data_IF_911085460919
#
_entry.id   IF_911085460919
#
_cell.length_a   1.000
_cell.length_b   1.000
_cell.length_c   1.000
_cell.angle_alpha   90.00
_cell.angle_beta   90.00
_cell.angle_gamma   90.00
#
_symmetry.space_group_name_H-M   'P 1'
#
loop_
_entity.id
_entity.type
_entity.pdbx_description
1 polymer ?
#
# COMPACT_ATOMS: atom_id res chain seq x y z
N UNK A 1 34.76 -25.15 0.14
CA UNK A 1 33.41 -23.36 -0.46
C UNK A 1 31.96 -24.35 -0.85
N UNK A 2 32.40 -25.49 -1.72
CA UNK A 2 30.74 -25.77 -2.14
C UNK A 2 29.89 -26.26 -1.55
N UNK A 3 30.21 -27.52 -0.70
CA UNK A 3 29.44 -27.94 0.21
C UNK A 3 28.45 -27.01 1.13
N UNK A 4 29.65 -25.99 1.73
CA UNK A 4 29.19 -25.23 2.74
C UNK A 4 27.91 -24.03 2.09
N UNK A 5 28.48 -23.78 0.88
CA UNK A 5 27.13 -22.97 0.08
C UNK A 5 26.52 -23.54 -0.11
N UNK A 6 26.07 -25.10 -0.45
CA UNK A 6 24.83 -25.76 -0.63
C UNK A 6 24.09 -25.58 0.38
N UNK A 7 24.92 -26.20 1.69
CA UNK A 7 23.71 -26.57 2.94
C UNK A 7 23.73 -25.03 3.05
N UNK A 8 23.53 -23.74 3.02
CA UNK A 8 23.79 -22.45 3.75
C UNK A 8 22.60 -22.46 2.57
N UNK A 9 22.32 -22.48 1.26
CA UNK A 9 21.07 -21.86 0.07
C UNK A 9 19.82 -23.14 0.69
N UNK A 10 20.06 -24.55 1.38
CA UNK A 10 19.37 -25.96 1.75
C UNK A 10 18.40 -25.32 2.96
N UNK A 11 19.54 -24.68 3.74
CA UNK A 11 18.88 -23.88 4.84
C UNK A 11 18.11 -22.71 4.66
N UNK A 12 18.23 -22.06 4.26
CA UNK A 12 17.53 -20.57 3.69
C UNK A 12 16.35 -21.04 2.89
N UNK A 13 16.45 -22.18 2.08
CA UNK A 13 14.99 -22.72 1.27
C UNK A 13 14.31 -23.73 2.01
N UNK A 14 14.64 -23.73 3.13
CA UNK A 14 14.17 -24.75 4.32
C UNK A 14 13.25 -23.83 5.38
N UNK A 15 14.28 -22.82 5.94
CA UNK A 15 13.45 -21.93 6.69
C UNK A 15 12.39 -20.81 5.54
N UNK A 16 12.47 -20.99 4.54
CA UNK A 16 11.51 -19.67 3.80
C UNK A 16 10.34 -21.15 3.37
N UNK A 17 10.50 -22.40 3.22
CA UNK A 17 9.21 -23.29 3.35
C UNK A 17 8.78 -23.43 4.64
N UNK A 18 9.59 -23.33 5.65
CA UNK A 18 8.69 -23.15 7.36
C UNK A 18 7.86 -22.30 6.95
N UNK A 19 8.18 -20.66 7.31
CA UNK A 19 7.73 -19.84 6.95
C UNK A 19 6.68 -19.06 5.75
N UNK A 20 6.24 -20.15 4.95
CA UNK A 20 5.91 -20.25 3.87
C UNK A 20 4.21 -19.53 4.21
N UNK A 21 3.63 -19.89 5.51
CA UNK A 21 2.15 -19.68 5.85
C UNK A 21 2.35 -17.86 6.68
N UNK A 22 3.32 -17.94 7.48
CA UNK A 22 3.83 -16.66 7.81
C UNK A 22 3.98 -15.57 6.65
N UNK A 23 4.37 -15.74 5.74
CA UNK A 23 5.15 -14.80 4.43
C UNK A 23 3.31 -14.78 3.79
N UNK A 24 2.54 -15.85 3.43
CA UNK A 24 1.04 -15.63 2.91
C UNK A 24 0.36 -14.72 3.46
N UNK A 25 0.14 -14.24 4.97
CA UNK A 25 -0.50 -13.58 5.83
C UNK A 25 0.25 -11.95 5.53
N UNK A 26 1.73 -12.12 5.98
CA UNK A 26 2.20 -10.60 5.69
C UNK A 26 1.73 -10.22 4.50
N UNK A 27 1.68 -11.22 3.53
CA UNK A 27 1.50 -10.41 2.22
C UNK A 27 -0.15 -10.03 1.90
N UNK A 28 -0.90 -10.30 2.44
CA UNK A 28 -2.20 -10.27 2.30
C UNK A 28 -2.52 -8.96 3.76
N UNK A 29 -1.56 -9.10 4.57
CA UNK A 29 -1.64 -7.68 5.38
C UNK A 29 -1.51 -6.51 4.90
N UNK A 30 -0.08 -7.15 4.24
CA UNK A 30 0.67 -5.29 3.30
C UNK A 30 -0.35 -4.91 2.17
N UNK A 31 -1.21 -5.87 1.22
CA UNK A 31 -1.60 -5.35 0.67
C UNK A 31 -3.24 -4.53 1.32
N UNK A 32 -3.63 -4.92 2.34
CA UNK A 32 -4.87 -4.35 2.83
C UNK A 32 -3.87 -2.70 3.57
N UNK A 33 -2.85 -2.76 4.09
CA UNK A 33 -1.90 -1.59 4.29
C UNK A 33 -1.77 -0.21 3.37
N UNK A 34 -1.44 -0.74 2.21
CA UNK A 34 -1.34 0.09 0.95
C UNK A 34 -2.40 0.33 0.66
N UNK A 35 -3.31 0.19 0.86
CA UNK A 35 -5.10 0.82 0.62
C UNK A 35 -5.41 1.76 1.62
N UNK A 36 -4.81 1.10 2.72
CA UNK A 36 -5.18 1.91 4.07
C UNK A 36 -4.34 3.54 3.78
N UNK A 37 -3.18 2.95 3.82
CA UNK A 37 -2.11 4.06 3.87
C UNK A 37 -2.19 4.97 2.08
N UNK A 38 -3.00 4.67 1.26
CA UNK A 38 -3.06 5.66 0.26
C UNK A 38 -4.33 6.56 0.60
N UNK A 39 -5.88 5.88 1.39
CA UNK A 39 -7.27 6.11 1.39
C UNK A 39 -6.50 7.49 2.68
N UNK A 40 -5.50 7.00 3.76
CA UNK A 40 -5.02 7.54 4.48
C UNK A 40 -4.42 9.28 4.13
N UNK A 41 -3.64 9.30 3.00
CA UNK A 41 -2.95 10.16 2.35
C UNK A 41 -3.68 10.77 1.67
N UNK A 42 -4.69 10.56 1.04
CA UNK A 42 -5.87 11.52 0.18
C UNK A 42 -6.65 12.35 1.36
N UNK A 43 -6.94 11.51 2.71
CA UNK A 43 -7.80 12.02 3.47
C UNK A 43 -6.79 13.20 3.55
N UNK A 44 -5.60 12.98 4.51
CA UNK A 44 -4.50 14.05 4.61
C UNK A 44 -4.51 15.07 3.59
N UNK A 45 -4.41 15.16 2.70
CA UNK A 45 -4.21 16.18 1.37
C UNK A 45 -5.23 16.69 1.38
N UNK A 46 -6.43 16.50 1.56
CA UNK A 46 -7.79 17.19 1.63
C UNK A 46 -7.86 17.96 2.70
N UNK A 47 -6.99 17.51 4.10
CA UNK A 47 -7.34 18.83 5.18
C UNK A 47 -6.15 19.42 4.76
N UNK A 48 -4.58 19.25 3.97
CA UNK A 48 -4.19 20.41 3.78
C UNK A 48 -4.60 21.58 3.23
N UNK A 49 -5.80 21.68 2.03
CA UNK A 49 -6.53 22.31 1.72
C UNK A 49 -6.54 24.14 2.33
N UNK A 50 -6.51 24.22 3.57
CA UNK A 50 -6.92 25.30 4.38
C UNK A 50 -5.54 25.35 5.44
N UNK A 51 -5.06 24.94 5.36
CA UNK A 51 -3.24 24.98 6.66
C UNK A 51 -3.05 26.38 6.35
N UNK A 52 -2.91 26.95 4.89
CA UNK A 52 -2.20 28.28 5.34
C UNK A 52 -3.17 28.96 4.55
N UNK A 53 -3.68 30.21 5.83
CA UNK A 53 -4.59 30.90 5.20
C UNK A 53 -4.67 32.23 4.97
N UNK A 54 -3.55 32.78 5.40
CA UNK A 54 -2.91 33.64 5.79
C UNK A 54 -1.90 34.24 4.32
N UNK A 55 -2.36 33.90 3.31
CA UNK A 55 -1.44 33.97 2.21
C UNK A 55 -2.27 34.75 0.91
N UNK A 56 -1.41 35.18 0.04
CA UNK A 56 -1.91 35.78 -1.24
C UNK A 56 -3.67 34.93 -1.76
N UNK A 57 -5.03 34.86 -2.01
CA UNK A 57 -5.00 34.36 -2.76
C UNK A 57 -5.27 33.81 -3.59
N UNK A 58 -4.61 34.02 -4.85
CA UNK A 58 -4.39 33.14 -6.31
C UNK A 58 -3.33 32.11 -5.39
N UNK A 59 -2.23 32.39 -4.77
CA UNK A 59 -1.72 31.15 -4.11
C UNK A 59 -2.34 30.06 -3.42
N UNK A 60 -3.50 30.44 -2.89
CA UNK A 60 -4.33 29.68 -1.78
C UNK A 60 -5.37 28.78 -2.66
N UNK A 61 -5.77 29.45 -3.53
CA UNK A 61 -6.22 28.46 -5.13
C UNK A 61 -5.93 27.81 -5.48
N UNK A 62 -4.68 27.83 -5.93
CA UNK A 62 -3.20 27.08 -6.32
C UNK A 62 -3.05 25.83 -5.29
N UNK A 63 -2.84 26.33 -4.13
CA UNK A 63 -2.42 24.40 -2.89
C UNK A 63 -3.66 24.22 -2.70
N UNK A 64 -4.87 24.68 -2.96
CA UNK A 64 -6.28 23.52 -2.53
C UNK A 64 -6.35 23.26 -3.99
N UNK A 65 -5.94 23.44 -5.19
CA UNK A 65 -6.07 22.54 -6.45
C UNK A 65 -5.20 21.48 -6.80
N UNK A 66 -3.59 21.89 -6.09
CA UNK A 66 -3.19 20.86 -6.15
C UNK A 66 -3.24 19.82 -4.91
N UNK A 67 -3.44 20.33 -3.67
CA UNK A 67 -4.23 19.45 -2.63
C UNK A 67 -5.43 18.26 -2.95
N UNK A 68 -6.32 18.95 -3.99
CA UNK A 68 -7.35 17.87 -4.20
C UNK A 68 -6.58 17.27 -5.23
N UNK A 69 -5.57 17.65 -6.33
CA UNK A 69 -5.05 16.58 -7.28
C UNK A 69 -4.52 15.61 -6.68
N UNK A 70 -3.64 15.72 -5.68
CA UNK A 70 -2.77 14.54 -4.67
C UNK A 70 -3.76 14.02 -3.81
N UNK A 71 -4.58 14.68 -3.13
CA UNK A 71 -5.67 13.58 -2.90
C UNK A 71 -6.75 12.47 -4.02
N UNK A 72 -6.98 12.85 -5.35
CA UNK A 72 -7.44 12.05 -6.20
C UNK A 72 -6.22 11.26 -6.56
N UNK A 73 -4.93 11.36 -6.49
CA UNK A 73 -3.76 10.39 -7.21
C UNK A 73 -3.38 9.36 -5.93
N UNK A 74 -3.61 9.81 -5.23
CA UNK A 74 -3.98 8.89 -3.74
C UNK A 74 -4.99 7.77 -3.99
N UNK A 75 -6.21 8.24 -4.07
CA UNK A 75 -7.08 7.59 -3.86
C UNK A 75 -7.46 6.64 -5.28
N UNK A 76 -6.78 6.75 -6.65
CA UNK A 76 -6.89 6.08 -7.62
C UNK A 76 -5.57 5.34 -7.32
N UNK A 77 -4.55 5.27 -6.77
CA UNK A 77 -3.82 4.52 -6.39
C UNK A 77 -4.57 3.01 -5.84
N UNK A 78 -5.18 3.89 -4.41
CA UNK A 78 -5.72 2.83 -3.62
C UNK A 78 -6.85 1.73 -4.20
N UNK A 79 -7.70 2.42 -5.19
CA UNK A 79 -8.73 2.00 -5.77
C UNK A 79 -7.98 0.57 -6.81
N UNK A 80 -6.99 1.57 -7.57
CA UNK A 80 -5.83 0.58 -8.71
C UNK A 80 -5.72 -0.32 -8.04
N UNK A 81 -5.03 -0.63 -6.78
CA UNK A 81 -4.24 -1.98 -6.12
C UNK A 81 -5.45 -2.76 -5.46
N UNK A 82 -6.55 -2.47 -4.91
CA UNK A 82 -7.82 -2.83 -5.00
C UNK A 82 -8.51 -3.70 -5.95
N UNK A 83 -8.75 -3.02 -7.12
CA UNK A 83 -8.54 -3.41 -8.06
C UNK A 83 -8.02 -4.69 -8.95
N UNK A 84 -6.65 -4.98 -8.52
CA UNK A 84 -5.86 -6.13 -8.98
C UNK A 84 -6.08 -7.37 -7.81
N UNK A 85 -5.56 -6.62 -6.37
CA UNK A 85 -5.44 -7.27 -5.28
C UNK A 85 -7.24 -8.35 -4.99
N UNK A 86 -8.11 -7.16 -4.99
CA UNK A 86 -9.53 -8.31 -4.55
C UNK A 86 -9.67 -9.09 -5.74
N UNK A 87 -9.60 -8.77 -6.53
CA UNK A 87 -9.83 -9.90 -8.15
C UNK A 87 -8.94 -11.25 -7.75
N UNK A 88 -7.47 -11.03 -7.93
CA UNK A 88 -7.02 -11.89 -7.20
C UNK A 88 -7.22 -12.91 -6.64
N UNK A 89 -7.29 -12.18 -4.92
CA UNK A 89 -7.14 -13.08 -4.25
C UNK A 89 -9.19 -13.83 -3.45
N UNK A 90 -10.20 -12.82 -4.79
CA UNK A 90 -11.53 -13.99 -4.58
C UNK A 90 -11.28 -15.08 -5.85
N UNK A 91 -10.21 -15.12 -6.05
CA UNK A 91 -10.06 -16.11 -7.46
C UNK A 91 -9.52 -17.26 -7.02
N UNK A 92 -8.41 -16.98 -5.57
CA UNK A 92 -7.80 -17.92 -4.62
C UNK A 92 -8.96 -18.91 -3.99
N UNK A 93 -9.48 -17.81 -3.42
CA UNK A 93 -10.81 -18.32 -1.80
C UNK A 93 -11.84 -17.11 -1.57
N UNK A 94 -11.95 -16.99 -0.51
CA UNK A 94 -12.66 -16.25 0.24
C UNK A 94 -11.67 -14.90 0.37
N UNK A 95 -12.39 -13.85 0.77
CA UNK A 95 -11.72 -12.69 1.07
C UNK A 95 -11.19 -12.95 3.06
N UNK A 96 -10.38 -12.81 2.93
CA UNK A 96 -9.73 -12.45 4.99
C UNK A 96 -11.08 -11.80 5.28
N UNK A 97 -11.05 -12.09 6.82
CA UNK A 97 -12.51 -11.25 7.01
C UNK A 97 -11.99 -9.53 7.80
N UNK A 98 -11.23 -9.10 7.12
CA UNK A 98 -11.21 -7.23 7.38
C UNK A 98 -11.03 -6.94 5.88
#
# INVERSE_FOLDING_TARGET
EFQVSMRLEWAQAKARAERWRENERLVLEEMRQVIEFCGDRAAWWRRQKRRRSDIDPALQRGLSIYAKKQAAVSGNLAARCASFWVNYLKKLGPLPSW
#
